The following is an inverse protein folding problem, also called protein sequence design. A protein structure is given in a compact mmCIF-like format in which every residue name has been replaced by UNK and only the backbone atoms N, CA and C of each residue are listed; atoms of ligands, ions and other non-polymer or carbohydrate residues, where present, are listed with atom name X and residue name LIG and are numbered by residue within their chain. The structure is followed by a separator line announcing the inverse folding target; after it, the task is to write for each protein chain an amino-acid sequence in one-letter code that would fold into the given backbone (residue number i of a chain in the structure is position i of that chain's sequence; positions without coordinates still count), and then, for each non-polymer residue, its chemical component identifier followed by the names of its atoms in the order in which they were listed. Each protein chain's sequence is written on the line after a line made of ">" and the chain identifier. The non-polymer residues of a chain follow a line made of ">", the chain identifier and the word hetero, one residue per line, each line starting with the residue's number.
data_IF_798941058093
#
_entry.id   IF_798941058093
#
_cell.length_a   1.000
_cell.length_b   1.000
_cell.length_c   1.000
_cell.angle_alpha   90.00
_cell.angle_beta   90.00
_cell.angle_gamma   90.00
#
_symmetry.space_group_name_H-M   'P 1'
#
loop_
_entity.id
_entity.type
_entity.pdbx_description
1 polymer ?
#
# COMPACT_ATOMS: atom_id res chain seq x y z
N UNK A 1 -16.40 -11.85 -2.73
CA UNK A 1 -15.68 -11.59 -1.48
C UNK A 1 -14.88 -10.20 -1.54
N UNK A 2 -15.45 -9.49 -0.73
CA UNK A 2 -15.21 -7.85 -1.18
C UNK A 2 -14.72 -7.52 0.43
N UNK A 3 -13.79 -6.43 0.84
CA UNK A 3 -13.37 -6.16 1.96
C UNK A 3 -13.17 -4.48 1.30
N UNK A 4 -13.64 -3.87 2.99
CA UNK A 4 -12.77 -2.46 3.46
C UNK A 4 -11.81 -2.16 3.51
N UNK A 5 -11.00 -1.21 3.39
CA UNK A 5 -10.03 -0.94 4.20
C UNK A 5 -9.22 -1.59 4.25
N UNK A 6 -8.33 -1.52 3.37
CA UNK A 6 -7.04 -2.50 3.20
C UNK A 6 -5.64 -1.57 3.23
N UNK A 7 -5.08 -2.27 4.57
CA UNK A 7 -3.33 -1.44 3.76
C UNK A 7 -2.44 -2.82 3.55
N UNK A 8 -1.73 -2.50 2.64
CA UNK A 8 -0.93 -3.10 2.19
C UNK A 8 0.97 -2.67 2.64
N UNK A 9 1.71 -3.17 3.13
CA UNK A 9 3.13 -3.06 3.49
C UNK A 9 3.53 -3.81 2.10
N UNK A 10 4.51 -3.07 1.64
CA UNK A 10 5.20 -3.26 0.68
C UNK A 10 6.67 -3.22 1.40
N UNK A 11 7.90 -4.41 1.81
CA UNK A 11 9.10 -4.49 2.87
C UNK A 11 9.95 -5.53 1.05
N UNK A 12 11.45 -4.72 1.90
CA UNK A 12 12.41 -5.06 0.40
C UNK A 12 13.11 -6.48 0.89
N UNK A 13 14.04 -7.24 0.52
CA UNK A 13 14.16 -8.39 1.17
C UNK A 13 15.09 -8.31 2.42
N UNK A 14 15.92 -7.14 2.54
CA UNK A 14 16.12 -6.74 4.02
C UNK A 14 15.63 -6.33 5.03
N UNK A 15 14.40 -6.76 4.54
CA UNK A 15 12.77 -6.39 5.54
C UNK A 15 12.30 -4.57 5.31
N UNK A 16 13.13 -4.22 4.90
CA UNK A 16 12.92 -2.47 5.26
C UNK A 16 11.53 -2.52 4.52
N UNK A 17 10.59 -1.65 5.03
CA UNK A 17 9.50 -0.88 4.54
C UNK A 17 9.96 0.01 2.93
N UNK A 18 9.34 -0.05 2.05
CA UNK A 18 9.51 0.65 0.74
C UNK A 18 8.04 1.37 0.33
N UNK A 19 7.13 0.59 0.68
CA UNK A 19 6.21 1.42 0.78
C UNK A 19 4.74 1.16 1.41
N UNK A 20 3.76 1.73 1.44
CA UNK A 20 2.67 2.13 2.40
C UNK A 20 1.29 2.10 1.31
N UNK A 21 0.14 1.08 0.91
CA UNK A 21 -0.81 1.49 0.46
C UNK A 21 -2.16 1.25 0.73
N UNK A 22 -2.79 2.47 0.44
CA UNK A 22 -4.38 2.56 1.15
C UNK A 22 -5.14 2.02 0.24
N UNK A 23 -6.14 0.68 0.01
CA UNK A 23 -7.36 0.99 -0.66
C UNK A 23 -8.69 1.13 0.11
N UNK A 24 -9.47 1.89 -0.41
CA UNK A 24 -10.97 1.62 0.16
C UNK A 24 -11.45 0.57 0.07
N UNK A 25 -11.42 0.07 -0.96
CA UNK A 25 -11.79 -1.05 -1.02
C UNK A 25 -11.15 -2.38 -2.23
N UNK A 26 -11.47 -3.76 -1.73
CA UNK A 26 -11.29 -4.90 -2.47
C UNK A 26 -11.94 -5.48 -2.78
N UNK A 27 -11.94 -6.33 -4.34
CA UNK A 27 -13.10 -7.35 -4.84
C UNK A 27 -11.76 -8.30 -5.44
N UNK A 28 -12.14 -9.83 -5.15
CA UNK A 28 -11.59 -10.86 -5.71
C UNK A 28 -12.22 -11.05 -7.11
N UNK A 29 -11.49 -11.03 -8.00
CA UNK A 29 -11.38 -11.36 -9.08
C UNK A 29 -11.43 -12.95 -9.25
N UNK A 30 -12.15 -13.81 -9.38
CA UNK A 30 -11.56 -15.50 -9.26
C UNK A 30 -11.43 -15.99 -10.62
N UNK A 31 -11.60 -15.06 -11.86
CA UNK A 31 -11.18 -15.58 -13.30
C UNK A 31 -9.94 -15.61 -13.19
N UNK A 32 -9.58 -14.25 -13.07
CA UNK A 32 -7.86 -13.77 -12.62
C UNK A 32 -7.30 -14.47 -11.89
N UNK A 33 -7.79 -14.50 -10.61
CA UNK A 33 -7.89 -14.86 -9.48
C UNK A 33 -6.61 -13.88 -8.44
N UNK A 34 -6.73 -12.62 -8.45
CA UNK A 34 -6.26 -10.91 -8.48
C UNK A 34 -6.86 -10.97 -7.58
N UNK A 35 -6.78 -9.77 -6.57
CA UNK A 35 -7.68 -8.41 -5.85
C UNK A 35 -7.65 -7.51 -6.91
N UNK A 36 -8.54 -7.10 -7.01
CA UNK A 36 -8.72 -5.44 -7.98
C UNK A 36 -9.31 -4.46 -6.70
N UNK A 37 -7.91 -3.59 -6.79
CA UNK A 37 -8.25 -2.46 -5.27
C UNK A 37 -8.91 -1.06 -6.26
N UNK A 38 -9.40 -0.45 -5.08
CA UNK A 38 -10.44 0.91 -5.49
C UNK A 38 -10.18 1.95 -4.23
N UNK A 39 -9.71 3.14 -5.35
CA UNK A 39 -9.16 4.48 -4.71
C UNK A 39 -8.18 3.86 -3.50
N UNK A 40 -7.42 4.10 -4.32
CA UNK A 40 -5.72 3.68 -4.30
C UNK A 40 -4.72 4.90 -3.74
N UNK A 41 -4.33 4.89 -2.79
CA UNK A 41 -3.67 5.96 -2.31
C UNK A 41 -1.78 5.34 -1.70
N UNK A 42 -0.46 5.73 -2.43
CA UNK A 42 0.83 4.84 -2.30
C UNK A 42 1.31 6.13 -1.80
N UNK A 43 2.57 5.80 -0.73
CA UNK A 43 3.29 6.86 -0.15
C UNK A 43 4.32 5.54 -0.32
N UNK A 44 5.27 6.49 -1.22
CA UNK A 44 6.98 5.39 -1.90
C UNK A 44 7.91 5.93 -0.61
N UNK A 45 8.23 4.80 0.28
CA UNK A 45 9.86 5.18 1.46
C UNK A 45 10.91 5.30 0.96
N UNK A 46 11.30 4.75 0.13
CA UNK A 46 12.27 4.52 -0.65
C UNK A 46 13.10 5.73 -0.96
N UNK A 47 12.54 7.37 -0.66
CA UNK A 47 13.68 8.29 -0.22
C UNK A 47 13.90 8.01 1.42
N UNK A 48 15.02 8.08 1.55
CA UNK A 48 15.67 8.17 3.20
C UNK A 48 15.03 9.75 3.87
N UNK A 49 14.73 10.90 2.89
CA UNK A 49 14.19 12.09 3.56
C UNK A 49 13.17 12.40 3.89
N UNK A 50 12.35 12.00 3.51
CA UNK A 50 10.59 11.16 3.91
C UNK A 50 10.45 10.94 5.02
N UNK A 51 11.32 10.15 6.03
CA UNK A 51 10.96 9.82 7.49
C UNK A 51 11.61 10.65 8.00
N UNK A 52 12.21 11.73 7.82
CA UNK A 52 12.81 12.95 8.70
C UNK A 52 11.51 13.59 9.88
N UNK A 53 10.97 13.48 10.87
CA UNK A 53 10.42 14.16 11.19
C UNK A 53 10.22 15.29 11.46
N UNK A 54 9.53 16.16 10.82
CA UNK A 54 9.42 17.66 10.43
C UNK A 54 8.90 17.93 9.45
N UNK A 55 8.74 17.13 8.04
CA UNK A 55 7.77 17.21 6.82
C UNK A 55 6.11 17.27 7.33
N UNK A 56 5.56 18.02 7.34
CA UNK A 56 3.95 17.94 7.15
C UNK A 56 3.46 18.09 5.66
N UNK A 57 2.93 17.25 5.42
CA UNK A 57 1.83 17.13 4.31
C UNK A 57 0.85 18.43 4.30
#
# INVERSE_FOLDING_TARGET
>A
MSWGGVSIYAFNPERRLQSVRYAASAKFDSENKVWRLSQVDESDLTDPKQGEPGRRW
#
